data_IF_236110399262
#
_entry.id   IF_236110399262
#
_cell.length_a   1.000
_cell.length_b   1.000
_cell.length_c   1.000
_cell.angle_alpha   90.00
_cell.angle_beta   90.00
_cell.angle_gamma   90.00
#
_symmetry.space_group_name_H-M   'P 1'
#
loop_
_entity.id
_entity.type
_entity.pdbx_description
1 polymer ?
#
# COMPACT_ATOMS: atom_id res chain seq x y z
N UNK A 1 -58.01 31.51 -50.01
CA UNK A 1 -58.41 31.25 -48.63
C UNK A 1 -58.77 29.65 -48.83
N UNK A 2 -59.65 28.74 -49.16
CA UNK A 2 -59.94 27.71 -48.98
C UNK A 2 -58.82 26.58 -49.38
N UNK A 3 -58.49 26.59 -50.40
CA UNK A 3 -57.20 25.78 -50.59
C UNK A 3 -55.92 25.78 -49.63
N UNK A 4 -55.34 27.02 -49.17
CA UNK A 4 -54.74 27.13 -48.41
C UNK A 4 -54.92 26.69 -46.82
N UNK A 5 -56.08 26.66 -46.00
CA UNK A 5 -56.76 25.75 -45.55
C UNK A 5 -56.61 24.68 -45.28
N UNK A 6 -56.90 24.04 -46.71
CA UNK A 6 -57.22 22.59 -46.76
C UNK A 6 -55.57 22.03 -46.41
N UNK A 7 -54.57 22.08 -47.33
CA UNK A 7 -53.19 22.67 -47.19
C UNK A 7 -53.14 22.08 -45.88
N UNK A 8 -52.77 22.99 -45.11
CA UNK A 8 -52.17 23.38 -43.55
C UNK A 8 -53.27 22.04 -42.85
N UNK A 9 -54.56 21.79 -43.38
CA UNK A 9 -55.03 20.58 -42.39
C UNK A 9 -54.09 19.19 -42.65
N UNK A 10 -54.22 19.23 -43.80
CA UNK A 10 -53.31 17.99 -43.98
C UNK A 10 -52.33 17.91 -43.77
N UNK A 11 -51.17 18.68 -43.92
CA UNK A 11 -50.03 18.44 -43.44
C UNK A 11 -49.91 18.59 -41.72
N UNK A 12 -51.01 19.20 -40.73
CA UNK A 12 -51.60 18.72 -39.31
C UNK A 12 -51.77 17.52 -39.34
N UNK A 13 -52.79 16.56 -40.30
CA UNK A 13 -53.18 15.44 -40.05
C UNK A 13 -51.68 14.35 -40.24
N UNK A 14 -51.00 14.78 -40.94
CA UNK A 14 -49.95 13.79 -41.33
C UNK A 14 -48.87 13.93 -40.27
N UNK A 15 -48.81 14.97 -39.45
CA UNK A 15 -48.07 15.12 -38.32
C UNK A 15 -48.42 14.81 -37.15
N UNK A 16 -50.18 14.37 -37.08
CA UNK A 16 -50.85 13.97 -35.49
C UNK A 16 -50.99 12.20 -35.94
N UNK A 17 -50.43 11.76 -37.20
CA UNK A 17 -50.36 10.56 -37.50
C UNK A 17 -48.56 9.78 -37.20
N UNK A 18 -47.82 10.35 -37.87
CA UNK A 18 -46.42 10.41 -37.50
C UNK A 18 -46.19 10.75 -35.84
N UNK A 19 -46.96 11.22 -34.92
CA UNK A 19 -47.06 11.55 -33.42
C UNK A 19 -47.44 10.30 -33.14
N UNK A 20 -48.88 9.68 -33.42
CA UNK A 20 -49.36 8.70 -33.23
C UNK A 20 -48.43 6.97 -33.28
N UNK A 21 -47.41 7.24 -34.31
CA UNK A 21 -46.79 6.42 -35.11
C UNK A 21 -45.84 6.03 -34.37
N UNK A 22 -45.06 7.76 -33.72
CA UNK A 22 -44.13 7.74 -32.72
C UNK A 22 -44.10 7.50 -30.95
N UNK A 23 -45.31 7.35 -30.15
CA UNK A 23 -46.34 7.06 -29.27
C UNK A 23 -46.51 5.90 -29.05
N UNK A 24 -46.89 4.94 -29.87
CA UNK A 24 -46.59 3.73 -30.47
C UNK A 24 -45.21 2.67 -29.85
N UNK A 25 -44.37 2.86 -30.88
CA UNK A 25 -43.07 2.82 -30.75
C UNK A 25 -42.35 2.62 -29.54
N UNK A 26 -42.74 4.14 -28.85
CA UNK A 26 -42.03 4.12 -27.55
C UNK A 26 -42.88 3.68 -26.47
N UNK A 27 -44.28 3.54 -26.58
CA UNK A 27 -44.95 2.39 -25.87
C UNK A 27 -44.62 1.01 -26.14
N UNK A 28 -43.96 0.25 -26.88
CA UNK A 28 -43.25 -0.95 -27.08
C UNK A 28 -42.19 -0.76 -26.43
N UNK A 29 -41.15 0.38 -26.67
CA UNK A 29 -40.08 0.33 -26.15
C UNK A 29 -40.12 0.23 -24.17
N UNK A 30 -40.93 0.74 -24.17
CA UNK A 30 -41.49 0.98 -22.71
C UNK A 30 -41.55 -0.41 -21.82
N UNK A 31 -42.43 -1.18 -22.82
CA UNK A 31 -42.68 -2.39 -22.32
C UNK A 31 -42.17 -3.23 -22.31
N UNK A 32 -40.90 -3.18 -23.32
CA UNK A 32 -39.61 -4.13 -23.46
C UNK A 32 -38.35 -3.72 -22.37
N UNK A 33 -38.19 -2.25 -22.01
CA UNK A 33 -37.56 -1.77 -20.63
C UNK A 33 -37.97 -2.18 -18.79
N UNK A 34 -39.53 -2.65 -19.50
CA UNK A 34 -40.19 -2.78 -18.07
C UNK A 34 -39.73 -4.41 -17.89
N UNK A 35 -39.83 -5.29 -18.86
CA UNK A 35 -39.83 -6.80 -18.50
C UNK A 35 -38.28 -6.79 -18.75
N UNK A 36 -37.37 -5.85 -19.21
CA UNK A 36 -35.87 -5.69 -18.74
C UNK A 36 -35.51 -5.73 -17.74
N UNK A 37 -36.41 -4.65 -17.00
CA UNK A 37 -35.97 -4.51 -15.11
C UNK A 37 -36.96 -5.34 -14.61
N UNK A 38 -37.57 -6.06 -14.55
CA UNK A 38 -38.53 -7.18 -13.90
C UNK A 38 -37.31 -8.19 -13.78
N UNK A 39 -36.57 -8.25 -15.15
CA UNK A 39 -35.71 -9.59 -14.98
C UNK A 39 -34.40 -9.79 -14.40
N UNK A 40 -33.92 -8.26 -14.52
CA UNK A 40 -32.79 -7.54 -13.76
C UNK A 40 -32.95 -7.73 -12.26
N UNK A 41 -34.40 -7.44 -11.78
CA UNK A 41 -34.59 -7.82 -10.40
C UNK A 41 -35.05 -9.28 -10.07
N UNK A 42 -35.35 -10.16 -10.49
CA UNK A 42 -35.33 -11.19 -10.13
C UNK A 42 -33.81 -11.80 -10.10
N UNK A 43 -32.78 -11.50 -11.09
CA UNK A 43 -31.76 -12.24 -10.67
C UNK A 43 -30.62 -11.59 -10.07
N UNK A 44 -30.83 -10.29 -9.65
CA UNK A 44 -30.34 -9.46 -7.81
C UNK A 44 -31.07 -10.03 -7.14
N UNK A 45 -32.49 -10.73 -6.85
CA UNK A 45 -32.71 -10.92 -5.97
C UNK A 45 -32.33 -12.24 -5.50
N UNK A 46 -31.70 -12.88 -6.20
CA UNK A 46 -31.35 -14.46 -6.04
C UNK A 46 -29.57 -14.59 -5.99
N UNK A 47 -29.13 -13.31 -6.95
CA UNK A 47 -27.53 -13.47 -6.30
C UNK A 47 -27.51 -12.83 -4.66
N UNK A 48 -28.29 -12.06 -4.58
CA UNK A 48 -29.17 -11.37 -3.31
C UNK A 48 -28.52 -12.69 -1.76
N UNK A 49 -28.92 -13.54 -2.35
CA UNK A 49 -29.46 -14.86 -1.28
C UNK A 49 -28.07 -15.60 -1.39
N UNK A 50 -27.75 -15.72 -2.72
CA UNK A 50 -26.53 -16.78 -2.56
C UNK A 50 -25.41 -15.92 -1.66
N UNK A 51 -25.43 -14.62 -2.02
CA UNK A 51 -24.10 -13.73 -0.80
C UNK A 51 -24.28 -13.74 0.24
N UNK A 52 -25.88 -13.56 0.82
CA UNK A 52 -26.06 -13.55 2.00
C UNK A 52 -25.55 -15.42 2.52
N UNK A 53 -25.52 -16.48 1.92
CA UNK A 53 -25.43 -18.11 2.52
C UNK A 53 -23.98 -18.26 2.33
N UNK A 54 -23.52 -17.80 1.55
CA UNK A 54 -21.82 -17.55 1.19
C UNK A 54 -21.05 -16.92 2.08
N UNK A 55 -22.12 -15.46 2.48
CA UNK A 55 -21.62 -14.99 3.98
C UNK A 55 -20.92 -15.58 5.38
N UNK A 56 -22.54 -16.13 5.57
CA UNK A 56 -22.99 -17.05 6.23
C UNK A 56 -22.30 -18.14 6.65
N UNK A 57 -21.64 -18.96 5.85
CA UNK A 57 -20.59 -20.22 5.21
C UNK A 57 -19.30 -19.40 6.02
N UNK A 58 -18.86 -18.48 5.81
CA UNK A 58 -17.28 -17.85 5.28
C UNK A 58 -16.97 -16.92 7.26
N UNK A 59 -18.48 -16.35 7.72
CA UNK A 59 -18.52 -16.34 9.41
C UNK A 59 -18.49 -17.61 10.02
N UNK A 60 -19.35 -18.61 10.03
CA UNK A 60 -19.23 -19.76 10.64
C UNK A 60 -17.49 -20.61 10.39
N UNK A 61 -17.07 -20.26 9.39
CA UNK A 61 -15.47 -20.76 8.93
C UNK A 61 -14.51 -20.55 9.84
N UNK A 62 -14.88 -18.67 9.73
CA UNK A 62 -13.75 -18.04 10.71
C UNK A 62 -13.73 -18.44 11.59
N UNK A 63 -15.10 -18.40 12.95
CA UNK A 63 -15.61 -18.42 14.22
C UNK A 63 -14.88 -20.20 14.57
N UNK A 64 -15.34 -20.98 13.57
CA UNK A 64 -14.43 -22.44 13.81
C UNK A 64 -12.89 -22.17 13.75
N UNK A 65 -12.41 -21.48 12.93
CA UNK A 65 -10.86 -21.35 12.73
C UNK A 65 -10.37 -20.61 14.07
N UNK A 66 -11.13 -19.88 14.51
CA UNK A 66 -10.61 -18.68 15.63
C UNK A 66 -10.62 -20.01 16.67
N UNK A 67 -11.76 -20.49 16.90
CA UNK A 67 -12.15 -21.82 17.77
C UNK A 67 -10.59 -22.82 18.08
N UNK A 68 -10.25 -23.31 16.84
CA UNK A 68 -9.18 -23.83 16.77
C UNK A 68 -8.06 -23.70 16.99
N UNK A 69 -7.80 -22.03 16.55
CA UNK A 69 -6.71 -21.33 17.12
C UNK A 69 -6.33 -21.21 18.75
N UNK A 70 -7.54 -20.89 19.52
CA UNK A 70 -7.80 -20.80 20.93
C UNK A 70 -7.68 -21.86 22.07
N UNK A 71 -7.37 -22.73 20.85
CA UNK A 71 -7.73 -24.54 21.88
C UNK A 71 -5.96 -24.17 22.10
N UNK A 72 -5.92 -24.73 23.41
CA UNK A 72 -4.53 -24.97 23.90
C UNK A 72 -4.35 -26.34 24.96
N UNK A 73 -3.74 -26.44 25.75
CA UNK A 73 -3.56 -27.53 26.51
C UNK A 73 -4.16 -27.59 27.86
N UNK A 74 -4.46 -25.92 28.37
CA UNK A 74 -5.31 -25.50 29.85
C UNK A 74 -6.43 -25.79 29.58
N UNK A 75 -7.46 -25.35 28.37
CA UNK A 75 -8.54 -24.79 28.06
C UNK A 75 -9.08 -26.25 27.43
N UNK A 76 -8.46 -27.50 26.70
CA UNK A 76 -8.88 -28.36 25.98
C UNK A 76 -7.97 -29.50 26.35
N UNK A 77 -8.39 -30.54 26.85
CA UNK A 77 -7.88 -31.96 27.15
C UNK A 77 -7.02 -32.57 26.02
N UNK A 78 -6.72 -31.52 25.40
CA UNK A 78 -5.36 -31.85 24.45
C UNK A 78 -3.91 -32.05 25.49
N UNK A 79 -2.85 -33.12 25.01
CA UNK A 79 -1.61 -32.77 25.61
C UNK A 79 -1.09 -31.80 25.28
N UNK A 80 -0.47 -31.39 26.00
CA UNK A 80 0.61 -30.21 26.03
C UNK A 80 1.87 -30.30 24.26
N UNK A 81 2.05 -31.40 24.32
CA UNK A 81 2.81 -31.59 23.35
C UNK A 81 2.17 -31.53 21.76
N UNK A 82 0.86 -31.14 22.04
CA UNK A 82 -0.14 -30.52 20.55
C UNK A 82 -0.23 -29.25 20.67
N UNK A 83 0.63 -28.34 21.37
CA UNK A 83 -0.19 -27.04 21.76
C UNK A 83 0.98 -26.28 20.64
N UNK A 84 -0.30 -25.43 19.72
CA UNK A 84 0.37 -24.83 18.92
C UNK A 84 1.77 -23.64 18.64
N UNK A 85 1.70 -23.50 20.09
CA UNK A 85 1.87 -21.93 20.59
C UNK A 85 3.12 -22.70 21.91
N UNK A 86 4.12 -23.17 21.56
CA UNK A 86 4.95 -23.65 21.97
C UNK A 86 5.89 -22.68 22.64
N UNK A 87 6.04 -22.26 24.15
CA UNK A 87 7.03 -21.48 24.46
C UNK A 87 8.47 -21.64 23.98
N UNK A 88 9.25 -21.14 22.82
CA UNK A 88 10.40 -21.74 22.25
C UNK A 88 11.28 -20.85 23.53
N UNK A 89 11.75 -22.46 24.05
CA UNK A 89 12.84 -22.79 25.39
C UNK A 89 13.89 -21.69 24.57
N UNK A 90 14.58 -20.90 25.17
CA UNK A 90 15.88 -20.12 24.72
C UNK A 90 16.90 -20.96 24.78
N UNK A 91 18.02 -21.11 23.63
CA UNK A 91 18.48 -21.84 23.40
C UNK A 91 19.59 -21.03 23.95
N UNK A 92 19.64 -19.80 24.50
CA UNK A 92 20.37 -18.94 24.59
C UNK A 92 20.97 -19.20 26.17
N UNK A 93 22.38 -19.22 26.34
CA UNK A 93 22.39 -19.62 27.92
C UNK A 93 22.15 -18.35 28.67
N UNK A 94 22.11 -18.55 30.09
CA UNK A 94 21.80 -17.18 30.83
C UNK A 94 23.12 -16.55 30.90
N UNK A 95 23.14 -15.57 30.02
CA UNK A 95 24.24 -13.93 30.33
C UNK A 95 25.39 -13.87 31.93
N UNK A 96 24.41 -14.28 32.66
CA UNK A 96 24.35 -13.64 34.18
C UNK A 96 24.52 -12.37 34.88
N UNK A 97 24.09 -11.69 33.33
CA UNK A 97 24.74 -10.08 33.56
C UNK A 97 23.09 -9.55 34.36
N UNK A 98 23.09 -8.78 34.65
CA UNK A 98 21.73 -8.05 35.25
C UNK A 98 21.02 -7.13 33.78
N UNK A 99 20.13 -7.21 33.86
CA UNK A 99 19.53 -6.49 32.80
C UNK A 99 19.67 -4.72 32.72
N UNK A 100 20.30 -4.13 32.30
CA UNK A 100 20.87 -2.58 32.20
C UNK A 100 21.93 -2.82 31.43
N UNK A 101 22.65 -0.79 31.50
CA UNK A 101 23.63 -0.96 31.00
C UNK A 101 24.66 -1.46 31.81
N UNK A 102 25.88 -1.70 31.20
CA UNK A 102 27.10 -1.73 32.23
C UNK A 102 27.18 -1.39 33.40
N UNK A 103 27.62 -1.70 34.92
CA UNK A 103 27.56 -1.28 35.99
C UNK A 103 28.69 -0.02 36.06
N UNK A 104 28.05 1.06 36.51
CA UNK A 104 28.70 2.47 36.07
C UNK A 104 29.05 3.54 34.95
N UNK A 105 27.63 3.11 34.13
CA UNK A 105 27.89 3.65 32.85
C UNK A 105 26.56 4.71 33.19
N UNK A 106 27.02 6.21 33.17
CA UNK A 106 25.85 7.13 33.15
C UNK A 106 24.96 6.76 32.38
N UNK A 107 23.47 6.61 32.99
CA UNK A 107 22.56 6.37 31.65
C UNK A 107 22.49 8.45 31.58
N UNK A 108 22.58 8.13 29.72
CA UNK A 108 22.06 9.37 29.08
C UNK A 108 20.71 9.32 29.12
N UNK A 109 19.73 10.62 29.85
CA UNK A 109 18.12 10.05 29.48
C UNK A 109 18.25 11.44 28.45
N UNK A 110 17.57 11.54 27.10
CA UNK A 110 17.21 12.57 26.38
C UNK A 110 16.50 13.45 27.05
N UNK A 111 17.61 14.48 27.33
CA UNK A 111 16.84 15.44 28.46
C UNK A 111 16.35 16.88 27.10
N UNK A 112 15.57 17.65 28.26
CA UNK A 112 15.28 18.75 27.14
C UNK A 112 15.73 19.68 26.45
N UNK A 113 16.07 19.55 25.38
CA UNK A 113 16.87 21.23 24.56
C UNK A 113 16.49 22.54 25.03
N UNK A 114 17.54 22.96 25.32
CA UNK A 114 17.25 24.36 25.80
C UNK A 114 17.22 25.20 24.29
N UNK A 115 17.67 24.97 23.16
CA UNK A 115 17.50 26.01 22.25
C UNK A 115 16.68 24.73 21.27
N UNK A 116 15.75 24.54 20.56
CA UNK A 116 15.20 24.20 19.60
C UNK A 116 15.20 24.34 18.23
N UNK A 117 15.91 23.58 17.37
CA UNK A 117 16.08 24.09 15.81
C UNK A 117 14.75 24.46 15.31
N UNK A 118 13.38 24.24 15.41
CA UNK A 118 12.28 24.83 15.30
C UNK A 118 11.13 25.03 16.50
N UNK A 119 10.42 25.91 16.85
CA UNK A 119 9.74 26.78 17.64
C UNK A 119 8.28 26.71 16.88
N UNK A 120 7.60 26.08 17.43
CA UNK A 120 6.24 26.72 16.67
C UNK A 120 5.57 26.72 18.08
N UNK A 121 4.42 27.97 17.89
CA UNK A 121 3.82 28.43 19.09
C UNK A 121 2.32 28.30 18.64
N UNK A 122 1.67 27.46 19.19
CA UNK A 122 0.50 27.38 19.29
C UNK A 122 -0.92 27.82 19.90
N UNK A 123 -0.95 29.23 19.50
CA UNK A 123 -1.98 30.54 20.19
C UNK A 123 -3.42 30.01 19.73
N UNK A 124 -4.44 29.92 20.81
CA UNK A 124 -6.15 29.74 20.65
C UNK A 124 -6.10 31.30 19.97
N UNK A 125 -6.83 31.41 19.13
CA UNK A 125 -7.69 32.42 17.95
C UNK A 125 -8.71 32.92 18.64
N UNK A 126 -9.46 31.82 18.97
CA UNK A 126 -10.90 31.92 19.42
C UNK A 126 -11.23 31.18 20.84
N UNK A 127 -12.31 31.89 21.49
CA UNK A 127 -12.38 31.11 22.96
C UNK A 127 -13.72 30.14 22.42
N UNK A 128 -13.28 29.31 22.91
CA UNK A 128 -13.75 27.75 22.70
C UNK A 128 -15.38 27.76 23.34
N UNK A 129 -15.76 28.86 24.28
CA UNK A 129 -16.99 28.73 24.97
C UNK A 129 -18.51 29.65 23.82
N UNK A 130 -18.01 30.60 23.48
CA UNK A 130 -18.44 31.74 23.00
C UNK A 130 -17.94 32.26 21.34
N UNK A 131 -16.91 31.94 20.76
CA UNK A 131 -16.59 31.82 19.71
C UNK A 131 -15.88 33.45 19.52
N UNK A 132 -15.73 34.28 20.69
CA UNK A 132 -14.84 35.44 20.47
C UNK A 132 -13.51 35.36 20.32
N UNK A 133 -13.18 36.40 19.29
CA UNK A 133 -11.54 36.47 19.25
C UNK A 133 -10.62 36.61 20.23
N UNK A 134 -9.48 35.98 20.67
CA UNK A 134 -8.45 35.84 21.60
C UNK A 134 -7.50 37.11 20.96
N UNK A 135 -7.43 37.37 20.04
CA UNK A 135 -6.40 38.10 19.12
C UNK A 135 -6.39 39.18 20.09
N UNK A 136 -4.77 39.25 20.10
CA UNK A 136 -4.58 40.28 21.70
C UNK A 136 -4.79 40.29 22.86
N UNK A 137 -5.14 39.26 23.36
CA UNK A 137 -5.47 38.53 24.57
C UNK A 137 -4.06 38.36 25.47
N UNK A 138 -3.58 38.17 26.44
CA UNK A 138 -2.60 38.20 27.15
C UNK A 138 -2.51 36.58 27.62
N UNK A 139 -1.42 36.42 27.03
CA UNK A 139 -0.99 34.57 27.49
C UNK A 139 -0.52 34.49 28.64
N UNK A 140 -1.38 33.83 29.85
CA UNK A 140 -1.36 33.98 30.84
C UNK A 140 -0.58 32.88 31.18
N UNK A 141 -0.34 31.43 30.50
CA UNK A 141 0.72 30.21 31.19
C UNK A 141 0.67 29.62 29.45
N UNK A 142 1.97 29.07 29.76
CA UNK A 142 2.52 28.00 28.56
C UNK A 142 2.96 26.62 28.96
N UNK A 143 2.30 25.36 28.14
CA UNK A 143 3.00 24.31 28.15
C UNK A 143 4.11 24.13 27.67
N UNK A 144 4.90 23.53 27.96
CA UNK A 144 6.29 22.94 26.63
C UNK A 144 6.03 21.70 26.54
N UNK A 145 6.37 21.02 25.32
CA UNK A 145 6.56 20.18 24.93
C UNK A 145 7.95 20.06 23.62
N UNK A 146 8.51 19.32 24.15
CA UNK A 146 9.50 18.68 22.67
C UNK A 146 9.09 17.47 22.24
N UNK A 147 9.63 17.37 20.80
CA UNK A 147 9.63 15.69 19.82
C UNK A 147 10.99 15.83 19.25
N UNK A 148 11.44 15.31 19.36
CA UNK A 148 12.93 14.60 19.06
C UNK A 148 12.58 13.81 17.63
N UNK A 149 12.33 14.21 16.79
CA UNK A 149 12.57 14.01 15.03
C UNK A 149 14.04 13.95 14.61
N UNK A 150 14.18 12.76 13.94
CA UNK A 150 15.70 12.70 12.96
C UNK A 150 15.08 12.99 11.80
N UNK A 151 15.29 14.45 11.51
CA UNK A 151 15.23 14.50 10.07
C UNK A 151 15.53 13.57 8.92
N UNK A 152 15.24 13.94 7.01
CA UNK A 152 15.27 12.94 6.68
C UNK A 152 16.64 13.05 5.96
N UNK A 153 17.12 11.82 6.81
CA UNK A 153 18.87 11.37 6.46
C UNK A 153 18.93 11.22 5.08
N UNK A 154 20.41 11.93 4.19
CA UNK A 154 20.50 11.61 2.99
C UNK A 154 21.37 9.98 2.84
N UNK A 155 21.13 9.03 1.72
CA UNK A 155 22.04 8.14 1.71
C UNK A 155 23.41 8.89 0.85
N UNK A 156 24.09 9.03 1.22
CA UNK A 156 25.56 9.48 0.38
C UNK A 156 25.74 8.25 0.12
N UNK A 157 26.23 8.03 -1.46
CA UNK A 157 26.35 7.04 -2.32
C UNK A 157 27.67 7.10 -2.58
N UNK A 158 29.15 6.14 -2.46
CA UNK A 158 30.21 6.72 -2.86
C UNK A 158 30.11 5.37 -4.25
N UNK A 159 30.59 5.55 -5.31
CA UNK A 159 30.86 4.19 -6.32
C UNK A 159 32.41 4.46 -6.72
N UNK A 160 32.74 3.15 -6.23
CA UNK A 160 34.32 2.73 -5.99
C UNK A 160 34.24 2.27 -7.88
N UNK A 161 34.78 2.83 -8.65
CA UNK A 161 35.65 2.26 -9.96
C UNK A 161 36.84 1.73 -9.81
N UNK A 162 37.29 -0.17 -10.67
CA UNK A 162 38.55 0.12 -10.51
C UNK A 162 38.69 -0.18 -11.96
N UNK A 163 39.96 0.44 -12.06
CA UNK A 163 40.28 0.12 -13.75
C UNK A 163 41.41 -0.92 -13.37
N UNK A 164 41.52 -1.13 -14.96
CA UNK A 164 42.40 -2.15 -15.81
C UNK A 164 43.44 -1.38 -16.33
N UNK A 165 44.62 -1.43 -16.37
CA UNK A 165 45.23 -1.31 -17.35
C UNK A 165 46.46 -2.95 -17.69
N UNK A 166 46.91 -2.64 -19.21
CA UNK A 166 47.75 -3.98 -19.86
C UNK A 166 49.01 -3.57 -19.86
N UNK A 167 50.13 -3.81 -19.40
CA UNK A 167 51.43 -3.78 -19.66
C UNK A 167 52.16 -3.63 -20.42
N UNK A 168 51.93 -2.51 -21.57
CA UNK A 168 52.85 -2.58 -22.81
C UNK A 168 54.03 -3.17 -22.71
N UNK A 169 54.96 -3.56 -21.85
CA UNK A 169 56.35 -4.33 -21.97
C UNK A 169 56.09 -6.01 -21.51
N UNK A 170 55.20 -6.99 -21.38
CA UNK A 170 55.22 -7.91 -21.16
C UNK A 170 53.71 -8.47 -21.44
N UNK A 171 52.84 -7.57 -21.31
CA UNK A 171 51.57 -8.37 -22.05
C UNK A 171 49.97 -8.49 -20.73
N UNK A 172 50.85 -8.79 -19.02
CA UNK A 172 49.39 -9.03 -18.43
C UNK A 172 48.76 -7.62 -17.85
N UNK A 173 47.42 -8.10 -17.55
CA UNK A 173 46.50 -7.57 -17.51
C UNK A 173 46.46 -7.02 -15.53
N UNK A 174 46.43 -5.92 -15.38
CA UNK A 174 46.29 -5.55 -13.90
C UNK A 174 45.40 -4.89 -13.78
N UNK A 175 44.68 -5.31 -12.59
CA UNK A 175 43.51 -4.56 -12.16
C UNK A 175 43.49 -4.57 -10.47
N UNK A 176 43.29 -2.79 -10.02
CA UNK A 176 43.00 -2.27 -8.79
C UNK A 176 41.73 -3.31 -7.52
N UNK A 177 41.86 -3.17 -6.38
CA UNK A 177 41.11 -3.55 -5.78
C UNK A 177 40.61 -2.67 -5.25
N UNK A 178 39.09 -3.00 -5.18
CA UNK A 178 37.39 -2.48 -4.79
C UNK A 178 37.60 -2.56 -3.39
N UNK A 179 37.23 -1.41 -2.48
CA UNK A 179 37.05 -1.71 -0.84
C UNK A 179 35.29 -2.60 -0.92
N UNK A 180 35.72 -4.02 0.06
CA UNK A 180 34.47 -4.56 -0.04
C UNK A 180 34.40 -5.86 -0.85
N UNK A 181 34.89 -5.34 -2.14
CA UNK A 181 35.35 -6.50 -3.58
C UNK A 181 35.93 -7.37 -3.00
N UNK A 182 35.55 -8.93 -3.82
CA UNK A 182 36.65 -9.89 -3.67
C UNK A 182 38.19 -9.44 -4.26
N UNK A 183 39.36 -9.33 -3.67
CA UNK A 183 40.45 -9.21 -3.88
C UNK A 183 40.61 -10.06 -5.21
N UNK A 184 40.96 -9.82 -6.39
CA UNK A 184 41.72 -10.75 -7.75
C UNK A 184 42.95 -10.48 -7.80
N UNK A 185 43.61 -10.90 -6.69
CA UNK A 185 45.06 -10.83 -6.33
C UNK A 185 45.40 -12.04 -7.60
N UNK A 186 45.89 -11.57 -9.05
CA UNK A 186 46.11 -12.67 -10.00
C UNK A 186 45.97 -11.69 -11.06
N UNK A 187 47.44 -11.46 -11.51
CA UNK A 187 46.96 -11.25 -13.18
C UNK A 187 46.35 -12.35 -13.98
N UNK A 188 45.50 -12.01 -14.79
CA UNK A 188 44.24 -12.62 -15.96
C UNK A 188 45.84 -13.13 -16.91
N UNK A 189 46.08 -14.20 -17.03
CA UNK A 189 46.48 -14.39 -18.29
C UNK A 189 45.53 -15.06 -18.91
N UNK A 190 45.38 -14.32 -20.30
CA UNK A 190 44.62 -14.37 -21.11
C UNK A 190 45.22 -15.89 -21.62
N UNK A 191 43.93 -17.07 -22.06
CA UNK A 191 44.08 -17.99 -22.85
C UNK A 191 42.93 -18.18 -23.77
N UNK A 192 43.50 -18.73 -25.09
CA UNK A 192 42.91 -18.26 -26.08
C UNK A 192 41.43 -18.65 -26.10
N UNK A 193 40.82 -17.50 -27.07
CA UNK A 193 39.36 -18.29 -28.42
C UNK A 193 39.80 -19.62 -28.30
N UNK A 194 38.74 -20.55 -27.78
CA UNK A 194 37.77 -21.68 -28.23
C UNK A 194 35.82 -21.46 -28.71
N UNK A 195 35.70 -21.41 -29.25
CA UNK A 195 34.49 -21.05 -29.38
C UNK A 195 33.47 -22.31 -28.70
N UNK A 196 32.69 -21.57 -28.27
CA UNK A 196 32.01 -22.41 -27.65
C UNK A 196 30.11 -21.72 -27.42
N UNK A 197 29.65 -21.64 -28.37
CA UNK A 197 28.84 -20.89 -28.40
C UNK A 197 27.50 -21.08 -27.41
N UNK A 198 26.90 -20.28 -26.36
CA UNK A 198 25.75 -20.45 -25.85
C UNK A 198 24.61 -19.32 -26.41
N UNK A 199 23.28 -19.72 -26.42
CA UNK A 199 22.45 -19.16 -26.97
C UNK A 199 21.99 -17.51 -26.30
N UNK A 200 21.99 -16.68 -27.33
CA UNK A 200 21.47 -15.56 -27.23
C UNK A 200 20.10 -15.80 -26.33
N UNK A 201 19.76 -15.34 -25.23
CA UNK A 201 18.47 -15.10 -24.60
C UNK A 201 18.63 -13.48 -24.53
N UNK A 202 17.93 -13.01 -25.71
CA UNK A 202 17.45 -11.56 -26.06
C UNK A 202 16.46 -11.17 -25.21
N UNK A 203 16.66 -10.73 -23.78
CA UNK A 203 15.98 -10.51 -22.75
C UNK A 203 15.42 -8.57 -23.57
N UNK A 204 14.22 -8.24 -24.31
CA UNK A 204 13.70 -7.27 -24.76
C UNK A 204 13.00 -6.54 -23.13
N UNK A 205 13.24 -5.36 -23.50
CA UNK A 205 12.85 -4.25 -22.34
C UNK A 205 11.27 -4.37 -22.97
N UNK A 206 10.34 -4.89 -22.54
CA UNK A 206 9.01 -3.86 -23.13
C UNK A 206 8.71 -2.48 -22.57
N UNK A 207 7.85 -2.00 -23.80
CA UNK A 207 7.37 -0.69 -23.40
C UNK A 207 6.70 -0.61 -22.40
#
# INVERSE_FOLDING_TARGET
MHKLVTAATSAHLKKIEQLAARITRLEEELVNKVRQVHQLNIAVKELNKEVKEVHKQTQLAREAHLLHLMKDSQNSSLPPSTDRRKPTRSLREKSGRKPGGQVGHPGTTLGFAHQPDRLVVHTPQECYLCGTTLSGSKVLRSERRQVHDLPPQRIEVTEHQAEAKVCGRCGPQNKSGVPGGRECSGAIRGRGAVGGGLPDRLSTPAL
#
